data_IF_720414082019
#
_entry.id   IF_720414082019
#
_cell.length_a   1.000
_cell.length_b   1.000
_cell.length_c   1.000
_cell.angle_alpha   90.00
_cell.angle_beta   90.00
_cell.angle_gamma   90.00
#
_symmetry.space_group_name_H-M   'P 1'
#
loop_
_entity.id
_entity.type
_entity.pdbx_description
1 polymer ?
#
# COMPACT_ATOMS: atom_id res chain seq x y z
N UNK A 1 -13.35 -74.44 34.60
CA UNK A 1 -13.27 -73.71 35.90
C UNK A 1 -11.65 -73.15 36.23
N UNK A 2 -12.00 -71.87 36.44
CA UNK A 2 -10.78 -70.61 36.91
C UNK A 2 -9.33 -70.19 36.55
N UNK A 3 -8.58 -69.89 36.14
CA UNK A 3 -8.59 -68.55 36.61
C UNK A 3 -7.65 -67.54 35.85
N UNK A 4 -7.18 -66.64 35.73
CA UNK A 4 -6.58 -65.29 35.85
C UNK A 4 -5.33 -64.89 34.67
N UNK A 5 -5.43 -64.37 33.80
CA UNK A 5 -5.38 -62.79 33.82
C UNK A 5 -3.82 -62.87 33.83
N UNK A 6 -2.92 -62.52 33.14
CA UNK A 6 -2.20 -60.98 33.34
C UNK A 6 -1.59 -60.54 32.40
N UNK A 7 -2.10 -58.64 32.25
CA UNK A 7 -1.66 -57.79 31.48
C UNK A 7 0.03 -57.98 31.40
N UNK A 8 0.18 -57.35 30.19
CA UNK A 8 1.77 -56.89 30.29
C UNK A 8 1.82 -55.66 28.88
N UNK A 9 1.65 -54.52 29.58
CA UNK A 9 1.49 -53.16 29.29
C UNK A 9 2.64 -53.10 28.33
N UNK A 10 2.79 -52.77 26.73
CA UNK A 10 3.61 -52.87 26.23
C UNK A 10 3.84 -51.08 25.97
N UNK A 11 5.35 -50.60 26.69
CA UNK A 11 5.65 -49.32 26.76
C UNK A 11 5.74 -48.28 25.01
N UNK A 12 5.07 -47.52 25.01
CA UNK A 12 4.59 -46.72 23.53
C UNK A 12 5.71 -45.75 24.22
N UNK A 13 6.69 -45.45 22.91
CA UNK A 13 7.81 -44.39 23.28
C UNK A 13 7.13 -43.42 22.13
N UNK A 14 6.81 -42.23 22.85
CA UNK A 14 6.07 -41.38 22.24
C UNK A 14 7.25 -40.75 21.67
N UNK A 15 8.29 -40.56 20.88
CA UNK A 15 9.30 -39.65 20.28
C UNK A 15 8.46 -38.40 19.89
N UNK A 16 8.71 -37.38 21.05
CA UNK A 16 8.06 -35.98 20.37
C UNK A 16 9.15 -35.53 19.51
N UNK A 17 9.05 -35.21 18.32
CA UNK A 17 9.68 -33.89 17.53
C UNK A 17 9.59 -32.32 17.70
N UNK A 18 9.84 -32.03 18.63
CA UNK A 18 9.68 -30.43 18.86
C UNK A 18 10.89 -29.84 17.51
N UNK A 19 10.31 -29.48 16.42
CA UNK A 19 10.56 -28.45 15.44
C UNK A 19 10.28 -27.19 16.22
N UNK A 20 11.15 -26.93 16.64
CA UNK A 20 11.43 -25.15 17.05
C UNK A 20 11.28 -24.90 15.35
N UNK A 21 9.76 -24.09 14.81
CA UNK A 21 10.39 -23.16 14.29
C UNK A 21 10.41 -21.57 14.49
N UNK A 22 12.30 -21.52 14.08
CA UNK A 22 12.30 -20.06 13.85
C UNK A 22 11.83 -19.32 12.97
N UNK A 23 10.43 -18.68 13.14
CA UNK A 23 10.05 -17.76 11.87
C UNK A 23 11.00 -16.70 11.92
N UNK A 24 11.58 -16.75 10.18
CA UNK A 24 12.00 -15.31 10.02
C UNK A 24 10.67 -14.29 9.90
N UNK A 25 10.54 -13.04 11.19
CA UNK A 25 9.14 -12.22 10.19
C UNK A 25 9.83 -11.61 9.44
N UNK A 26 9.20 -12.08 7.71
CA UNK A 26 9.40 -10.90 6.74
C UNK A 26 9.66 -9.59 7.02
N UNK A 27 10.65 -8.70 7.22
CA UNK A 27 9.98 -7.51 7.30
C UNK A 27 9.66 -6.33 6.42
N UNK A 28 9.11 -5.81 6.76
CA UNK A 28 7.65 -5.23 6.18
C UNK A 28 8.37 -3.85 4.98
N UNK A 29 8.16 -3.67 4.25
CA UNK A 29 8.66 -2.51 3.03
C UNK A 29 8.48 -1.50 4.23
N UNK A 30 7.64 -0.94 4.80
CA UNK A 30 7.98 0.08 5.71
C UNK A 30 9.09 0.45 6.83
N UNK A 31 9.77 -0.50 7.36
CA UNK A 31 10.66 -0.80 7.55
C UNK A 31 12.07 -0.76 7.52
N UNK A 32 11.81 -0.72 6.00
CA UNK A 32 13.00 -0.98 5.27
C UNK A 32 13.37 0.55 3.98
N UNK A 33 12.18 0.84 3.88
CA UNK A 33 12.49 1.97 2.90
C UNK A 33 12.91 3.32 3.49
N UNK A 34 13.66 4.47 2.29
CA UNK A 34 14.03 5.75 3.53
C UNK A 34 12.60 6.61 2.71
N UNK A 35 12.43 7.60 3.26
CA UNK A 35 11.34 8.37 3.17
C UNK A 35 11.65 9.13 1.46
N UNK A 36 12.60 9.43 0.98
CA UNK A 36 12.38 9.09 -0.69
C UNK A 36 12.27 8.69 -1.41
N UNK A 37 12.95 6.87 -1.05
CA UNK A 37 12.23 6.26 -1.71
C UNK A 37 10.30 5.96 -1.43
N UNK A 38 9.83 6.29 -0.37
CA UNK A 38 8.66 6.03 -0.42
C UNK A 38 7.95 7.48 -1.32
N UNK A 39 8.15 8.35 -1.19
CA UNK A 39 8.12 9.42 -2.23
C UNK A 39 7.90 9.00 -3.18
N UNK A 40 8.98 8.95 -4.11
CA UNK A 40 9.44 8.50 -5.43
C UNK A 40 8.33 7.05 -5.97
N UNK A 41 8.04 6.24 -4.99
CA UNK A 41 7.71 5.26 -5.13
C UNK A 41 5.70 5.34 -5.24
N UNK A 42 5.71 6.45 -4.67
CA UNK A 42 4.20 7.43 -4.84
C UNK A 42 4.06 7.74 -5.52
N UNK A 43 5.31 8.86 -6.15
CA UNK A 43 4.70 9.60 -7.58
C UNK A 43 4.80 8.57 -8.43
N UNK A 44 5.94 7.75 -9.01
CA UNK A 44 5.81 6.76 -9.79
C UNK A 44 4.68 6.27 -9.48
N UNK A 45 3.60 5.75 -8.75
CA UNK A 45 2.55 4.39 -8.92
C UNK A 45 0.91 6.05 -9.53
N UNK A 46 1.70 6.86 -9.41
CA UNK A 46 0.67 7.67 -9.70
C UNK A 46 0.48 8.31 -11.04
N UNK A 47 1.93 8.48 -11.11
CA UNK A 47 2.49 9.11 -12.83
C UNK A 47 1.84 7.94 -13.99
N UNK A 48 2.37 6.52 -13.16
CA UNK A 48 2.25 4.88 -13.86
C UNK A 48 0.51 4.70 -14.03
N UNK A 49 -0.20 5.37 -13.84
CA UNK A 49 -1.43 5.31 -13.28
C UNK A 49 -2.19 6.04 -14.13
N UNK A 50 -1.97 7.04 -14.50
CA UNK A 50 -1.85 8.22 -15.16
C UNK A 50 -1.82 8.00 -16.64
N UNK A 51 -0.36 7.66 -16.82
CA UNK A 51 -0.23 7.03 -17.83
C UNK A 51 -1.17 5.39 -19.21
N UNK A 52 -1.55 4.92 -17.97
CA UNK A 52 -3.01 4.14 -18.49
C UNK A 52 -4.26 4.53 -19.27
N UNK A 53 -4.29 6.20 -19.06
CA UNK A 53 -5.74 6.23 -19.08
C UNK A 53 -5.45 7.56 -20.58
N UNK A 54 -6.46 7.31 -21.59
CA UNK A 54 -6.19 7.74 -23.01
C UNK A 54 -6.95 9.22 -22.56
N UNK A 55 -5.86 9.88 -21.25
CA UNK A 55 -6.11 10.98 -21.43
C UNK A 55 -4.57 12.02 -21.52
N UNK A 56 -5.07 13.35 -22.15
CA UNK A 56 -3.38 14.04 -22.12
C UNK A 56 -3.56 15.09 -20.74
N UNK A 57 -2.18 15.72 -20.84
CA UNK A 57 -2.25 17.21 -20.03
C UNK A 57 -2.70 17.00 -18.37
N UNK A 58 -1.89 15.88 -18.00
CA UNK A 58 -1.68 15.63 -16.83
C UNK A 58 -0.73 16.84 -16.19
N UNK A 59 -1.21 17.60 -14.76
CA UNK A 59 -0.20 18.21 -14.22
C UNK A 59 -0.18 18.23 -12.68
N UNK A 60 1.03 18.06 -12.16
CA UNK A 60 1.10 18.08 -10.96
C UNK A 60 0.35 19.66 -10.22
N UNK A 61 -0.07 19.14 -8.76
CA UNK A 61 -1.12 20.44 -8.02
C UNK A 61 0.19 21.17 -6.84
N UNK A 62 1.28 20.91 -7.55
CA UNK A 62 2.47 20.96 -5.91
C UNK A 62 3.40 19.49 -5.92
N UNK A 63 4.54 20.01 -4.95
CA UNK A 63 5.10 18.87 -5.23
C UNK A 63 4.93 18.10 -4.22
N UNK A 64 5.72 16.74 -4.01
CA UNK A 64 5.13 16.25 -3.27
C UNK A 64 5.01 16.76 -1.68
N UNK A 65 4.12 16.56 -0.88
CA UNK A 65 4.35 17.16 0.56
C UNK A 65 4.78 16.38 1.82
N UNK A 66 5.52 16.91 3.06
CA UNK A 66 6.11 15.48 3.81
C UNK A 66 4.73 15.86 5.14
N UNK A 67 4.60 14.56 5.87
CA UNK A 67 3.87 14.94 7.28
C UNK A 67 4.32 13.77 8.06
N UNK A 68 4.15 13.71 8.95
CA UNK A 68 4.31 13.21 10.73
C UNK A 68 3.55 11.87 10.36
N UNK A 69 4.13 10.81 10.50
CA UNK A 69 3.28 9.75 11.02
C UNK A 69 3.78 8.72 11.96
N UNK A 70 3.37 7.70 12.77
CA UNK A 70 3.60 7.18 13.44
C UNK A 70 4.49 5.69 12.57
N UNK A 71 5.37 5.46 12.53
CA UNK A 71 6.33 4.29 12.24
C UNK A 71 6.61 2.88 13.10
N UNK A 72 5.24 2.46 13.64
CA UNK A 72 5.33 1.17 14.57
C UNK A 72 6.18 2.06 15.94
N UNK A 73 5.36 3.18 16.51
CA UNK A 73 5.76 3.60 17.72
C UNK A 73 7.30 4.69 17.56
N UNK A 74 8.05 4.90 16.59
CA UNK A 74 8.99 5.86 16.39
C UNK A 74 8.40 6.63 15.38
N UNK A 75 9.04 7.38 15.53
CA UNK A 75 9.28 8.89 15.16
C UNK A 75 9.21 8.31 12.91
N UNK A 76 8.31 8.91 12.11
CA UNK A 76 7.99 8.48 11.02
C UNK A 76 7.80 9.93 10.09
N UNK A 77 7.94 9.66 9.11
CA UNK A 77 7.48 10.38 7.50
C UNK A 77 6.42 9.68 6.39
N UNK A 78 5.69 10.75 5.71
CA UNK A 78 4.84 10.00 4.55
C UNK A 78 4.68 11.20 3.59
N UNK A 79 4.85 10.89 2.25
CA UNK A 79 4.46 12.17 1.45
C UNK A 79 2.86 11.86 1.06
N UNK A 80 2.24 13.19 1.06
CA UNK A 80 0.84 13.06 -0.29
C UNK A 80 1.79 13.63 -1.70
N UNK A 81 0.86 13.35 -2.18
CA UNK A 81 1.17 13.90 -4.13
C UNK A 81 -0.48 13.77 -4.73
N UNK A 82 -1.14 14.41 -5.09
CA UNK A 82 -2.04 14.59 -6.48
C UNK A 82 -1.59 15.27 -7.66
N UNK A 83 -1.85 14.69 -8.61
CA UNK A 83 -2.08 14.75 -10.11
C UNK A 83 -3.37 14.88 -10.99
N UNK A 84 -3.99 15.87 -11.92
CA UNK A 84 -5.12 15.77 -12.28
C UNK A 84 -4.73 16.61 -13.27
N UNK A 85 -6.02 16.03 -14.20
CA UNK A 85 -6.09 16.06 -15.74
C UNK A 85 -7.83 16.82 -16.35
N UNK A 86 -7.52 17.45 -17.04
CA UNK A 86 -9.45 17.52 -17.63
C UNK A 86 -10.02 16.35 -17.69
N UNK A 87 -10.79 15.89 -17.13
CA UNK A 87 -11.94 14.60 -17.47
C UNK A 87 -12.19 13.99 -18.87
N UNK A 88 -11.82 13.02 -18.46
CA UNK A 88 -12.11 12.10 -19.96
C UNK A 88 -13.66 11.76 -19.95
N UNK A 89 -14.10 11.22 -21.03
CA UNK A 89 -15.34 10.87 -21.64
C UNK A 89 -16.04 9.24 -21.01
N UNK A 90 -15.37 8.48 -20.88
CA UNK A 90 -15.10 6.88 -20.26
C UNK A 90 -15.38 6.77 -18.85
N UNK A 91 -15.82 7.53 -17.69
CA UNK A 91 -15.78 6.89 -16.33
C UNK A 91 -15.52 5.86 -15.96
N UNK A 92 -16.06 4.74 -16.70
CA UNK A 92 -16.50 3.66 -16.22
C UNK A 92 -15.15 2.53 -16.76
N UNK A 93 -15.38 2.81 -17.97
CA UNK A 93 -13.97 2.24 -18.77
C UNK A 93 -12.65 2.80 -17.39
N UNK A 94 -12.47 3.91 -17.83
CA UNK A 94 -11.12 4.45 -17.05
C UNK A 94 -10.99 3.97 -15.77
N UNK A 95 -12.17 4.19 -14.98
CA UNK A 95 -12.04 3.27 -13.47
C UNK A 95 -11.83 2.11 -13.16
N UNK A 96 -12.56 1.38 -14.21
CA UNK A 96 -11.81 -0.13 -14.60
C UNK A 96 -10.34 -0.34 -14.54
N UNK A 97 -10.07 0.33 -15.72
CA UNK A 97 -8.37 0.36 -15.84
C UNK A 97 -7.63 0.78 -15.02
N UNK A 98 -7.74 1.57 -14.03
CA UNK A 98 -7.24 1.90 -12.78
C UNK A 98 -7.42 0.51 -11.87
N UNK A 99 -8.58 0.18 -11.38
CA UNK A 99 -8.73 -0.72 -10.63
C UNK A 99 -8.11 -2.41 -10.83
N UNK A 100 -7.98 -2.20 -12.09
CA UNK A 100 -7.38 -3.58 -12.60
C UNK A 100 -5.45 -3.23 -12.71
N UNK A 101 -5.11 -1.84 -12.80
CA UNK A 101 -3.59 -1.95 -12.66
C UNK A 101 -2.91 -2.16 -11.08
N UNK A 102 -4.18 -1.20 -10.51
CA UNK A 102 -3.71 -1.49 -8.95
C UNK A 102 -3.67 -2.68 -8.24
N UNK A 103 -4.44 -3.05 -8.65
CA UNK A 103 -4.56 -5.04 -8.05
C UNK A 103 -3.86 -5.46 -9.08
N UNK A 104 -2.96 -5.36 -9.87
CA UNK A 104 -1.72 -6.06 -10.25
C UNK A 104 -0.64 -5.78 -9.37
N UNK A 105 -0.48 -4.59 -8.32
CA UNK A 105 0.59 -3.93 -7.71
C UNK A 105 0.17 -4.50 -6.72
N UNK A 106 -0.80 -5.59 -6.05
CA UNK A 106 -1.31 -5.66 -4.81
C UNK A 106 -1.83 -4.73 -4.12
N UNK A 107 -2.77 -3.45 -4.54
CA UNK A 107 -3.29 -3.24 -4.09
C UNK A 107 -4.57 -3.28 -3.43
N UNK A 108 -5.35 -3.16 -2.23
CA UNK A 108 -6.77 -3.86 -2.34
C UNK A 108 -7.39 -2.37 -2.73
N UNK A 109 -7.98 -3.08 -3.82
CA UNK A 109 -9.83 -1.83 -4.39
C UNK A 109 -10.40 -1.97 -4.24
N UNK A 110 -11.22 -0.48 -4.01
CA UNK A 110 -12.42 -0.30 -3.91
C UNK A 110 -13.40 0.69 -5.23
N UNK A 111 -14.16 -0.22 -6.11
CA UNK A 111 -14.63 0.84 -7.21
C UNK A 111 -15.82 1.47 -6.28
N UNK A 112 -16.42 2.97 -7.06
CA UNK A 112 -17.99 3.21 -6.29
C UNK A 112 -18.09 4.02 -7.80
N UNK A 113 -19.56 3.73 -8.25
CA UNK A 113 -20.18 3.91 -9.60
C UNK A 113 -21.39 5.05 -9.09
N UNK A 114 -21.52 5.52 -8.17
CA UNK A 114 -22.47 6.77 -7.41
C UNK A 114 -22.46 7.00 -6.78
N UNK A 115 -22.46 8.35 -6.75
CA UNK A 115 -22.85 9.37 -7.45
C UNK A 115 -22.03 9.38 -8.75
N UNK A 116 -20.96 10.21 -8.13
CA UNK A 116 -19.60 9.67 -8.80
C UNK A 116 -18.47 8.52 -8.91
N UNK A 117 -18.30 8.29 -10.12
CA UNK A 117 -17.28 7.15 -10.32
C UNK A 117 -15.93 7.46 -9.68
N UNK A 118 -15.52 6.56 -8.67
CA UNK A 118 -14.06 6.52 -8.34
C UNK A 118 -13.93 5.53 -7.67
N UNK A 119 -12.25 5.19 -7.65
CA UNK A 119 -11.65 3.74 -7.23
C UNK A 119 -10.90 4.51 -6.04
N UNK A 120 -10.65 3.64 -5.15
CA UNK A 120 -10.25 3.51 -3.86
C UNK A 120 -9.11 2.04 -3.64
N UNK A 121 -7.98 2.80 -3.09
CA UNK A 121 -6.42 1.34 -3.18
C UNK A 121 -6.09 1.76 -1.39
N UNK A 122 -5.56 0.71 -1.07
CA UNK A 122 -5.22 0.49 -0.01
C UNK A 122 -3.83 -0.53 -0.19
N UNK A 123 -2.72 -0.17 0.86
CA UNK A 123 -1.59 -1.17 0.62
C UNK A 123 -0.78 -1.49 -0.59
N UNK A 124 -0.23 -2.63 -0.82
CA UNK A 124 0.86 -2.11 -1.75
C UNK A 124 1.89 -1.90 -1.58
N UNK A 125 2.68 -0.77 -2.54
CA UNK A 125 3.92 0.02 -2.89
C UNK A 125 3.34 1.21 -2.17
N UNK A 126 2.07 1.70 -1.79
CA UNK A 126 1.56 2.91 -1.20
C UNK A 126 0.40 2.79 0.03
N UNK A 127 0.32 3.51 1.03
CA UNK A 127 -0.48 3.74 1.93
C UNK A 127 -1.91 3.57 1.34
N UNK A 128 -2.47 4.83 0.82
CA UNK A 128 -3.23 4.92 0.44
C UNK A 128 -3.38 5.41 -1.27
N UNK A 129 -4.35 4.88 -1.89
CA UNK A 129 -4.35 5.93 -3.12
C UNK A 129 -5.88 5.92 -3.63
N UNK A 130 -6.02 7.06 -4.54
CA UNK A 130 -7.68 7.30 -4.49
C UNK A 130 -7.61 8.10 -6.29
N UNK A 131 -8.58 7.52 -7.01
CA UNK A 131 -8.60 7.92 -8.56
C UNK A 131 -10.27 8.52 -8.58
N UNK A 132 -9.99 10.10 -8.69
CA UNK A 132 -11.48 10.75 -8.83
C UNK A 132 -11.93 10.92 -10.29
N UNK A 133 -13.17 10.45 -10.96
CA UNK A 133 -13.63 10.83 -12.11
C UNK A 133 -14.45 12.48 -12.30
N UNK A 134 -14.81 12.68 -11.04
CA UNK A 134 -15.89 13.71 -10.84
C UNK A 134 -16.10 14.31 -9.42
N UNK A 135 -16.56 15.60 -9.19
CA UNK A 135 -16.88 16.47 -9.83
C UNK A 135 -15.46 17.27 -10.46
N UNK A 136 -15.29 17.76 -11.70
CA UNK A 136 -14.92 18.51 -12.49
C UNK A 136 -13.57 17.64 -12.81
N UNK A 137 -12.17 18.06 -12.52
CA UNK A 137 -10.91 17.54 -13.18
C UNK A 137 -10.78 15.78 -12.76
N UNK A 138 -10.19 14.73 -13.56
CA UNK A 138 -9.58 13.83 -13.14
C UNK A 138 -8.83 14.00 -12.15
N UNK A 139 -8.40 12.97 -11.06
CA UNK A 139 -7.64 13.70 -10.36
C UNK A 139 -7.20 11.61 -9.54
N UNK A 140 -5.98 11.95 -9.38
CA UNK A 140 -4.90 10.84 -9.14
C UNK A 140 -4.63 11.24 -7.60
N UNK A 141 -4.75 10.62 -6.92
CA UNK A 141 -3.91 11.30 -5.26
C UNK A 141 -3.81 10.15 -4.32
N UNK A 142 -2.86 10.01 -2.96
CA UNK A 142 -2.65 9.44 -2.52
C UNK A 142 -1.75 9.43 -1.26
N UNK A 143 -1.38 9.03 -0.65
CA UNK A 143 -0.17 8.74 0.57
C UNK A 143 0.96 7.62 0.23
N UNK A 144 2.42 8.04 0.60
CA UNK A 144 3.33 7.06 0.32
C UNK A 144 2.96 6.19 1.93
N UNK A 145 3.97 5.07 1.85
CA UNK A 145 3.92 3.96 3.10
C UNK A 145 4.86 5.19 4.43
N UNK A 146 4.39 4.67 5.33
CA UNK A 146 4.70 5.37 6.27
C UNK A 146 6.00 4.84 6.71
N UNK A 147 7.05 5.23 6.73
CA UNK A 147 8.30 5.05 7.11
C UNK A 147 9.41 5.57 8.23
N UNK A 148 10.48 4.95 8.43
CA UNK A 148 11.23 5.76 9.57
C UNK A 148 11.87 7.06 8.64
N UNK A 149 11.47 8.40 9.60
CA UNK A 149 12.36 9.46 9.14
C UNK A 149 12.18 10.77 10.33
N UNK A 150 12.98 12.08 9.81
CA UNK A 150 12.43 13.12 10.72
C UNK A 150 12.14 14.10 9.61
N UNK A 151 10.73 14.25 9.94
CA UNK A 151 9.91 15.84 9.04
C UNK A 151 10.83 16.91 8.68
N UNK A 152 11.03 17.53 10.17
CA UNK A 152 12.11 18.36 10.23
C UNK A 152 13.17 18.72 9.15
N UNK A 153 13.99 17.89 8.91
CA UNK A 153 15.18 17.25 7.99
C UNK A 153 14.42 17.65 6.76
N UNK A 154 13.95 16.50 6.23
CA UNK A 154 12.65 16.76 5.12
C UNK A 154 12.10 17.75 4.79
N UNK A 155 11.67 18.52 5.49
CA UNK A 155 10.75 20.26 5.18
C UNK A 155 12.29 21.07 4.71
N UNK A 156 13.33 20.87 5.60
CA UNK A 156 14.21 21.71 5.42
C UNK A 156 15.35 21.51 4.22
N UNK A 157 15.21 20.45 3.78
CA UNK A 157 15.12 19.63 2.04
C UNK A 157 14.96 20.37 1.20
N UNK A 158 13.19 20.71 1.38
CA UNK A 158 12.58 20.83 0.40
C UNK A 158 12.43 22.35 0.19
N UNK A 159 12.78 23.07 1.18
CA UNK A 159 12.60 24.27 1.11
C UNK A 159 14.16 25.31 0.30
N UNK A 160 14.65 24.52 0.38
CA UNK A 160 16.66 24.36 0.02
C UNK A 160 16.43 24.27 -1.77
N UNK A 161 15.47 23.75 -1.89
CA UNK A 161 15.50 23.65 -3.62
C UNK A 161 14.96 24.77 -4.69
#
# INVERSE_FOLDING_TARGET
MVRITERRAGVVIAAAILAALTGCTPTSKEATMTPHEARDTLVKTITDTAARLPVSGWTDSGAPSVTDCDANGAAGAKYGYFYRASPGTDFAGDAKTVADYWTSLGISVRTVTAPDTAVYGTGGPVQTISFQTAPGDYAISGTSLCVPGDVDTLIDEQAGD
#
